data_IF_454103023849
#
_entry.id   IF_454103023849
#
_cell.length_a   1.000
_cell.length_b   1.000
_cell.length_c   1.000
_cell.angle_alpha   90.00
_cell.angle_beta   90.00
_cell.angle_gamma   90.00
#
_symmetry.space_group_name_H-M   'P 1'
#
loop_
_entity.id
_entity.type
_entity.pdbx_description
1 polymer ?
#
# COMPACT_ATOMS: atom_id res chain seq x y z
N UNK A 1 12.30 3.85 12.40
CA UNK A 1 13.53 4.68 11.58
C UNK A 1 13.24 4.54 9.91
N UNK A 2 12.55 3.82 9.19
CA UNK A 2 12.50 3.66 7.73
C UNK A 2 11.39 4.07 7.37
N UNK A 3 10.45 4.97 8.17
CA UNK A 3 9.35 5.78 7.40
C UNK A 3 9.57 7.49 7.13
N UNK A 4 10.57 7.87 8.02
CA UNK A 4 11.09 9.18 8.30
C UNK A 4 11.54 9.89 6.86
N UNK A 5 11.90 8.64 6.31
CA UNK A 5 12.32 9.26 4.99
C UNK A 5 11.89 8.86 3.61
N UNK A 6 10.70 8.64 3.77
CA UNK A 6 9.37 8.75 3.16
C UNK A 6 9.04 10.04 2.66
N UNK A 7 9.28 10.67 3.92
CA UNK A 7 8.22 11.95 3.55
C UNK A 7 8.95 13.41 2.37
N UNK A 8 8.34 13.24 1.43
CA UNK A 8 8.28 14.48 0.29
C UNK A 8 8.20 15.48 0.94
N UNK A 9 9.57 16.13 0.88
CA UNK A 9 9.97 17.76 1.22
C UNK A 9 8.23 18.40 0.97
N UNK A 10 7.46 18.65 0.02
CA UNK A 10 6.11 18.96 -0.45
C UNK A 10 5.25 19.10 0.82
N UNK A 11 5.61 18.10 1.80
CA UNK A 11 4.29 18.10 2.71
C UNK A 11 4.79 19.18 3.76
N UNK A 12 6.35 19.12 4.06
CA UNK A 12 6.51 20.44 5.16
C UNK A 12 6.36 21.59 4.67
N UNK A 13 5.91 22.19 3.75
CA UNK A 13 5.16 23.25 3.28
C UNK A 13 3.80 23.63 3.82
N UNK A 14 3.18 22.27 3.60
CA UNK A 14 1.51 22.48 3.51
C UNK A 14 0.98 21.74 5.32
N UNK A 15 1.57 20.66 5.77
CA UNK A 15 1.47 20.78 7.49
C UNK A 15 3.00 20.97 8.60
N UNK A 16 3.42 22.48 8.48
CA UNK A 16 4.90 22.32 8.89
C UNK A 16 4.66 21.78 10.74
N UNK A 17 3.59 22.21 11.54
CA UNK A 17 3.96 21.76 12.29
C UNK A 17 3.60 20.54 12.84
N UNK A 18 2.64 20.13 12.04
CA UNK A 18 2.57 18.26 11.78
C UNK A 18 3.97 17.52 11.70
N UNK A 19 4.19 17.69 10.05
CA UNK A 19 5.54 17.12 10.04
C UNK A 19 6.74 17.36 11.25
N UNK A 20 6.73 18.68 11.75
CA UNK A 20 8.07 19.23 12.92
C UNK A 20 7.89 18.01 14.03
N UNK A 21 6.19 18.03 14.77
CA UNK A 21 5.89 16.93 15.43
C UNK A 21 6.12 15.57 15.16
N UNK A 22 5.85 15.05 14.41
CA UNK A 22 6.14 13.55 14.07
C UNK A 22 7.99 13.34 13.81
N UNK A 23 8.15 14.62 13.38
CA UNK A 23 9.71 14.06 13.01
C UNK A 23 10.38 13.99 14.72
N UNK A 24 10.12 15.27 15.26
CA UNK A 24 10.76 15.04 16.58
C UNK A 24 10.46 14.21 17.45
N UNK A 25 8.84 13.78 17.08
CA UNK A 25 8.82 12.14 18.42
C UNK A 25 9.44 11.00 18.00
N UNK A 26 9.84 10.90 16.71
CA UNK A 26 10.48 9.84 16.09
C UNK A 26 12.51 10.05 16.12
N UNK A 27 12.90 11.41 16.79
CA UNK A 27 14.36 11.75 17.16
C UNK A 27 14.32 11.28 18.46
N UNK A 28 13.24 11.16 19.18
CA UNK A 28 13.13 10.96 20.84
C UNK A 28 12.65 9.40 20.82
N UNK A 29 13.01 8.52 19.97
CA UNK A 29 12.62 7.56 19.93
C UNK A 29 10.48 7.38 20.64
N UNK A 30 9.72 7.94 20.70
CA UNK A 30 9.16 7.95 21.15
C UNK A 30 7.96 6.93 20.42
N UNK A 31 8.39 6.56 19.00
CA UNK A 31 7.53 5.70 18.50
C UNK A 31 8.01 4.15 18.67
N UNK A 32 9.37 3.99 19.24
CA UNK A 32 10.02 3.01 19.39
C UNK A 32 9.45 1.98 20.62
N UNK A 33 9.27 0.81 19.44
CA UNK A 33 8.45 -0.51 20.64
C UNK A 33 6.88 -0.16 20.88
N UNK A 34 5.99 0.82 19.47
CA UNK A 34 4.55 1.27 19.44
C UNK A 34 4.63 0.14 18.39
N UNK A 35 3.01 -0.30 18.75
CA UNK A 35 2.71 -0.92 17.97
C UNK A 35 1.41 -0.32 17.04
N UNK A 36 1.12 -0.98 16.25
CA UNK A 36 0.21 -0.83 15.12
C UNK A 36 -1.29 -1.33 16.24
N UNK A 37 -2.29 -0.69 17.16
CA UNK A 37 -3.01 -1.18 17.60
C UNK A 37 -4.45 -1.38 16.72
N UNK A 38 -4.64 -0.89 15.50
CA UNK A 38 -5.81 -0.86 15.01
C UNK A 38 -5.24 -0.96 13.30
N UNK A 39 -5.93 -2.41 13.12
CA UNK A 39 -5.43 -2.40 11.84
C UNK A 39 -6.55 -3.24 10.77
N UNK A 40 -7.27 -2.20 10.36
CA UNK A 40 -8.08 -2.52 9.24
C UNK A 40 -7.86 -2.37 7.71
N UNK A 41 -8.15 -4.13 6.81
CA UNK A 41 -7.74 -3.96 5.63
C UNK A 41 -8.35 -3.53 4.85
N UNK A 42 -7.71 -2.93 3.52
CA UNK A 42 -8.36 -2.20 2.49
C UNK A 42 -9.25 -0.53 2.85
N UNK A 43 -8.25 -0.38 4.28
CA UNK A 43 -9.16 0.75 4.56
C UNK A 43 -7.53 1.99 5.34
N UNK A 44 -6.95 1.71 6.65
CA UNK A 44 -6.60 2.25 7.43
C UNK A 44 -5.68 1.36 8.47
N UNK A 45 -3.94 1.56 8.78
CA UNK A 45 -3.33 1.35 9.60
C UNK A 45 -3.14 2.14 10.41
N UNK A 46 -3.53 2.16 11.81
CA UNK A 46 -3.34 3.07 12.50
C UNK A 46 -2.03 2.86 13.72
N UNK A 47 -1.33 3.66 14.68
CA UNK A 47 -0.48 3.72 15.24
C UNK A 47 -0.08 4.49 15.55
N UNK A 48 0.89 4.96 16.76
CA UNK A 48 1.66 6.10 17.41
C UNK A 48 1.08 6.34 18.81
N UNK A 49 0.39 5.55 19.33
CA UNK A 49 0.22 5.39 20.85
C UNK A 49 1.20 4.44 21.68
N UNK A 50 2.08 4.80 22.61
CA UNK A 50 2.58 4.15 23.08
C UNK A 50 2.34 3.00 24.21
N UNK A 51 1.24 3.80 24.91
CA UNK A 51 0.18 2.59 25.40
C UNK A 51 -0.64 1.32 25.06
N UNK A 52 -1.03 1.89 23.19
CA UNK A 52 -1.49 0.93 22.49
C UNK A 52 -2.96 0.68 22.90
N UNK A 53 -3.53 1.42 23.18
CA UNK A 53 -5.02 1.63 24.01
C UNK A 53 -5.72 2.54 22.81
N UNK A 54 -4.97 3.43 22.10
CA UNK A 54 -5.78 4.17 20.68
C UNK A 54 -6.60 5.57 21.50
N UNK A 55 -6.31 5.65 22.96
CA UNK A 55 -6.53 6.66 23.67
C UNK A 55 -5.60 7.63 24.59
N UNK A 56 -4.46 7.05 24.22
CA UNK A 56 -2.97 7.36 24.70
C UNK A 56 -2.51 8.25 24.05
N UNK A 57 -1.35 9.06 24.01
CA UNK A 57 0.24 9.82 23.16
C UNK A 57 -0.41 11.24 22.95
N UNK A 58 1.26 11.77 22.96
CA UNK A 58 0.64 13.25 22.94
C UNK A 58 1.72 13.87 22.47
N UNK A 59 1.66 15.41 21.85
CA UNK A 59 2.47 16.20 20.78
C UNK A 59 3.85 16.24 21.36
N UNK A 60 4.65 17.09 20.59
CA UNK A 60 5.97 17.88 21.36
C UNK A 60 5.36 19.04 21.84
N UNK A 61 3.89 19.71 21.53
CA UNK A 61 3.93 21.01 22.31
C UNK A 61 2.73 21.06 23.16
N UNK A 62 2.74 19.66 23.83
CA UNK A 62 1.73 19.38 24.51
C UNK A 62 0.59 18.47 24.55
N UNK A 63 -0.78 17.99 24.90
CA UNK A 63 -1.80 17.85 24.59
C UNK A 63 -2.33 17.10 23.21
N UNK A 64 -2.52 18.57 23.12
CA UNK A 64 -3.09 18.18 21.34
C UNK A 64 -2.45 19.33 20.67
N UNK A 65 -2.55 19.97 19.06
CA UNK A 65 -2.49 20.70 18.60
C UNK A 65 -3.17 20.97 17.00
N UNK A 66 -3.13 21.67 16.74
CA UNK A 66 -4.64 22.10 15.57
C UNK A 66 -3.94 21.28 14.40
N UNK A 67 -5.29 21.26 13.16
CA UNK A 67 -5.25 20.65 12.28
C UNK A 67 -4.89 21.49 10.74
N UNK A 68 -4.23 20.84 10.31
CA UNK A 68 -3.28 21.55 9.06
C UNK A 68 -3.52 21.36 7.53
N UNK A 69 -4.87 21.54 7.40
CA UNK A 69 -6.12 20.84 6.41
C UNK A 69 -5.74 21.76 5.23
N UNK A 70 -5.73 21.47 4.16
CA UNK A 70 -5.84 22.09 2.60
C UNK A 70 -6.19 21.23 1.77
N UNK A 71 -6.75 22.10 0.53
CA UNK A 71 -7.99 21.49 -0.46
C UNK A 71 -6.64 20.56 -1.34
N UNK A 72 -5.76 20.71 -1.18
CA UNK A 72 -4.98 20.17 -2.52
C UNK A 72 -4.52 18.76 -1.77
N UNK A 73 -4.40 18.79 -0.86
CA UNK A 73 -4.37 17.09 -0.17
C UNK A 73 -5.66 16.14 0.21
N UNK A 74 -5.38 15.35 -0.40
CA UNK A 74 -6.79 14.32 -0.20
C UNK A 74 -5.97 13.06 -0.17
N UNK A 75 -7.09 11.97 0.33
CA UNK A 75 -6.83 10.83 0.54
C UNK A 75 -7.11 9.68 -0.94
N UNK A 76 -6.37 9.83 -1.25
CA UNK A 76 -6.88 9.35 -2.87
C UNK A 76 -6.05 7.77 -3.45
N UNK A 77 -5.69 7.55 -2.56
CA UNK A 77 -4.94 6.15 -2.64
C UNK A 77 -4.30 5.53 -1.40
N UNK A 78 -3.38 4.39 -1.46
CA UNK A 78 -2.93 3.93 -0.76
C UNK A 78 -1.47 4.54 -0.09
N UNK A 79 -0.94 4.14 1.17
CA UNK A 79 0.46 4.91 1.57
C UNK A 79 0.49 6.47 1.93
N UNK A 80 -1.20 7.42 1.95
CA UNK A 80 -1.01 8.53 2.64
C UNK A 80 -0.99 8.55 4.10
N UNK A 81 -0.64 9.49 4.66
CA UNK A 81 0.04 9.56 6.08
C UNK A 81 -0.47 10.59 6.33
N UNK A 82 -1.30 10.50 7.27
CA UNK A 82 -1.93 11.50 8.50
C UNK A 82 -2.74 11.00 9.52
N UNK A 83 -2.56 12.51 10.29
CA UNK A 83 -2.53 11.82 11.70
C UNK A 83 -4.60 11.71 12.23
N UNK A 84 -4.33 10.86 13.42
CA UNK A 84 -5.77 10.53 13.95
C UNK A 84 -6.08 11.65 14.85
N UNK A 85 -6.95 12.17 14.94
CA UNK A 85 -7.41 12.64 15.47
C UNK A 85 -9.55 12.65 16.68
N UNK A 86 -9.53 12.89 17.63
CA UNK A 86 -10.93 12.82 18.34
C UNK A 86 -11.78 13.80 18.37
N UNK A 87 -11.62 14.74 17.02
CA UNK A 87 -12.59 15.83 16.95
C UNK A 87 -11.80 17.14 16.11
N UNK A 88 -12.13 18.41 16.17
CA UNK A 88 -10.67 19.41 15.28
C UNK A 88 -10.17 19.97 16.15
N UNK A 89 -8.77 20.06 15.71
CA UNK A 89 -7.77 20.64 16.21
C UNK A 89 -7.29 19.62 17.62
N UNK A 90 -7.61 17.96 17.12
CA UNK A 90 -7.05 17.77 18.53
C UNK A 90 -5.98 16.68 18.42
N UNK A 91 -5.31 16.99 17.24
CA UNK A 91 -3.70 15.99 16.80
C UNK A 91 -2.97 16.27 18.08
N UNK A 92 -2.38 14.55 18.28
CA UNK A 92 -1.38 14.20 19.13
C UNK A 92 -0.32 13.00 18.60
N UNK A 93 -0.50 12.33 18.97
CA UNK A 93 1.01 11.47 18.76
C UNK A 93 0.48 10.23 17.70
N UNK A 94 -0.57 9.78 17.65
CA UNK A 94 -1.47 8.97 17.24
C UNK A 94 -1.24 9.40 15.47
N UNK A 95 -1.13 8.44 14.37
CA UNK A 95 -1.31 8.72 13.42
C UNK A 95 -1.67 7.43 12.42
N UNK A 96 -2.42 7.67 11.25
CA UNK A 96 -2.63 6.16 10.54
C UNK A 96 -2.30 6.58 9.02
N UNK A 97 -2.02 5.06 8.24
CA UNK A 97 -1.44 4.89 6.88
C UNK A 97 -3.05 4.51 6.26
N UNK A 98 -3.05 5.08 5.11
CA UNK A 98 -4.24 4.50 4.17
C UNK A 98 -3.52 3.34 3.37
N UNK A 99 -5.04 2.51 2.92
CA UNK A 99 -4.44 1.36 2.33
C UNK A 99 -5.40 0.90 1.00
N UNK A 100 -6.29 1.89 0.78
CA UNK A 100 -7.23 2.23 -0.17
C UNK A 100 -7.39 3.36 -0.16
N UNK A 101 -7.81 4.11 -1.52
CA UNK A 101 -8.42 5.84 -1.41
C UNK A 101 -9.64 5.72 0.04
N UNK A 102 -9.65 6.77 0.40
CA UNK A 102 -10.42 6.98 1.35
C UNK A 102 -11.27 9.00 1.49
N UNK A 103 -11.53 9.07 0.67
CA UNK A 103 -11.99 10.12 0.50
C UNK A 103 -12.69 10.58 1.50
N UNK A 104 -13.42 10.05 2.11
CA UNK A 104 -14.29 10.68 3.39
C UNK A 104 -13.76 10.64 4.45
N UNK A 105 -12.40 10.87 4.65
CA UNK A 105 -11.49 11.63 5.45
C UNK A 105 -10.92 12.94 5.35
N UNK A 106 -10.99 13.11 4.32
CA UNK A 106 -10.51 14.36 3.25
C UNK A 106 -11.33 15.50 4.28
N UNK A 107 -10.64 17.02 4.28
CA UNK A 107 -10.75 18.07 5.54
C UNK A 107 -11.53 17.62 6.95
N UNK A 108 -10.84 16.16 7.57
CA UNK A 108 -11.27 15.74 8.84
C UNK A 108 -9.67 15.28 9.34
N UNK A 109 -8.91 14.91 8.59
CA UNK A 109 -7.14 14.72 9.09
C UNK A 109 -6.37 15.66 8.32
N UNK A 110 -5.25 15.85 9.15
CA UNK A 110 -4.21 16.66 8.79
C UNK A 110 -3.04 15.44 7.84
N UNK A 111 -3.34 16.17 6.59
CA UNK A 111 -2.51 14.75 5.56
C UNK A 111 -1.04 15.44 5.62
N UNK A 112 -0.34 14.75 6.03
CA UNK A 112 1.14 15.40 6.43
C UNK A 112 2.51 14.23 5.11
N UNK A 113 2.12 13.39 5.07
CA UNK A 113 2.89 12.35 4.12
C UNK A 113 2.34 11.58 3.03
N UNK A 114 2.85 10.64 2.85
CA UNK A 114 2.97 9.72 1.52
C UNK A 114 4.13 8.28 1.99
N UNK A 115 3.58 7.55 1.40
CA UNK A 115 4.65 6.38 1.88
C UNK A 115 5.67 6.20 0.45
N UNK A 116 6.67 6.50 0.51
CA UNK A 116 7.41 7.07 -1.20
C UNK A 116 7.72 4.82 -1.65
N UNK A 117 8.08 4.31 -0.86
CA UNK A 117 8.74 2.65 -0.99
C UNK A 117 8.02 1.79 -0.35
N UNK A 118 8.36 0.60 -0.68
CA UNK A 118 8.08 -0.18 0.23
C UNK A 118 6.52 -0.28 1.05
N UNK A 119 5.64 0.13 0.06
CA UNK A 119 4.10 -0.52 0.41
C UNK A 119 3.43 -1.74 0.13
N UNK A 120 4.55 -2.09 -0.32
CA UNK A 120 4.60 -4.21 -0.09
C UNK A 120 4.68 -4.97 1.13
N UNK A 121 5.44 -3.71 2.10
CA UNK A 121 5.62 -4.19 3.56
C UNK A 121 3.77 -3.65 4.16
N UNK A 122 3.26 -2.53 4.03
CA UNK A 122 2.16 -2.54 4.68
C UNK A 122 0.95 -3.35 3.83
N UNK A 123 1.46 -3.97 2.90
CA UNK A 123 0.20 -4.77 2.39
C UNK A 123 0.41 -6.25 3.30
N UNK A 124 1.92 -6.16 3.59
CA UNK A 124 1.91 -7.63 4.59
C UNK A 124 1.90 -7.53 5.83
N UNK A 125 1.51 -6.13 6.49
CA UNK A 125 1.35 -5.80 7.78
C UNK A 125 -0.57 -6.38 7.58
N UNK A 126 -1.23 -5.92 6.90
CA UNK A 126 -2.76 -6.71 6.74
C UNK A 126 -2.98 -7.62 6.72
N UNK A 127 -2.03 -8.59 6.12
CA UNK A 127 -2.16 -9.86 5.58
C UNK A 127 -2.96 -10.22 3.92
N UNK A 128 -2.44 -10.78 3.36
CA UNK A 128 -3.14 -11.28 2.26
C UNK A 128 -4.37 -10.90 2.57
N UNK A 129 -5.51 -10.30 2.27
CA UNK A 129 -6.76 -10.79 2.15
C UNK A 129 -6.88 -12.51 1.38
N UNK A 130 -7.32 -13.27 2.35
CA UNK A 130 -7.64 -14.61 1.36
C UNK A 130 -7.95 -14.75 0.33
N UNK A 131 -9.05 -13.87 -0.46
CA UNK A 131 -9.16 -13.89 -1.99
C UNK A 131 -8.18 -13.49 -3.08
N UNK A 132 -7.35 -12.44 -2.58
CA UNK A 132 -6.32 -12.36 -3.24
C UNK A 132 -5.24 -13.97 -3.20
N UNK A 133 -4.91 -14.20 -2.75
CA UNK A 133 -4.60 -15.81 -2.56
C UNK A 133 -5.16 -16.65 -3.29
N UNK A 134 -6.64 -16.68 -3.46
CA UNK A 134 -7.83 -17.45 -4.25
C UNK A 134 -7.30 -17.18 -5.38
N UNK A 135 -7.32 -15.64 -5.54
CA UNK A 135 -7.59 -15.01 -6.85
C UNK A 135 -5.52 -16.15 -8.01
N UNK A 136 -4.79 -15.70 -6.72
CA UNK A 136 -3.43 -15.94 -7.46
C UNK A 136 -3.68 -17.71 -7.79
N UNK A 137 -4.20 -18.97 -7.06
CA UNK A 137 -4.68 -20.46 -6.86
C UNK A 137 -5.18 -20.19 -8.33
N UNK A 138 -6.59 -19.49 -8.51
CA UNK A 138 -7.17 -19.86 -9.71
C UNK A 138 -6.62 -18.75 -11.24
N UNK A 139 -5.66 -18.05 -10.52
CA UNK A 139 -4.74 -17.69 -12.19
C UNK A 139 -3.46 -18.46 -12.44
N UNK A 140 -3.55 -19.36 -11.51
CA UNK A 140 -2.36 -20.89 -11.44
C UNK A 140 -2.62 -21.48 -11.95
N UNK A 141 -4.16 -21.77 -11.96
CA UNK A 141 -4.65 -23.06 -12.19
C UNK A 141 -5.59 -23.10 -13.52
N UNK A 142 -6.19 -21.80 -14.13
CA UNK A 142 -6.24 -21.34 -15.15
C UNK A 142 -4.97 -21.87 -16.49
N UNK A 143 -3.42 -21.27 -15.92
CA UNK A 143 -2.43 -21.23 -16.71
C UNK A 143 -2.37 -22.79 -16.76
N UNK A 144 -2.58 -23.11 -15.31
CA UNK A 144 -1.94 -25.10 -15.94
C UNK A 144 -2.84 -25.63 -16.93
N UNK A 145 -4.10 -25.50 -17.10
CA UNK A 145 -5.32 -25.80 -17.70
C UNK A 145 -4.97 -25.41 -19.35
N UNK A 146 -4.86 -24.35 -19.30
CA UNK A 146 -4.02 -23.61 -20.40
C UNK A 146 -3.43 -24.47 -21.17
N UNK A 147 -2.29 -24.35 -20.46
CA UNK A 147 -0.74 -25.25 -20.94
C UNK A 147 -0.93 -26.96 -20.86
N UNK A 148 -1.95 -27.40 -20.57
CA UNK A 148 -1.86 -28.91 -20.60
C UNK A 148 -2.81 -28.93 -21.96
N UNK A 149 -4.12 -28.05 -21.74
CA UNK A 149 -4.45 -28.46 -23.06
C UNK A 149 -3.78 -27.75 -24.33
N UNK A 150 -3.13 -27.32 -24.39
CA UNK A 150 -1.86 -26.63 -25.25
C UNK A 150 -1.09 -28.20 -25.90
N UNK A 151 -0.28 -28.70 -24.55
CA UNK A 151 0.38 -29.64 -24.82
C UNK A 151 -0.60 -31.16 -25.14
N UNK A 152 -1.67 -30.88 -24.70
CA UNK A 152 -2.61 -32.36 -25.26
C UNK A 152 -2.63 -31.91 -27.20
N UNK A 153 -3.74 -30.58 -27.45
CA UNK A 153 -3.72 -30.28 -28.77
C UNK A 153 -2.36 -30.41 -29.66
N UNK A 154 -1.17 -30.41 -29.08
CA UNK A 154 0.19 -30.71 -29.70
C UNK A 154 0.54 -32.09 -30.09
N UNK A 155 0.31 -32.78 -28.86
CA UNK A 155 -0.03 -33.97 -29.00
C UNK A 155 -1.06 -34.72 -30.38
N UNK A 156 -2.10 -34.60 -29.90
CA UNK A 156 -3.53 -34.85 -31.08
C UNK A 156 -2.90 -34.23 -32.64
N UNK A 157 -1.76 -33.32 -32.37
CA UNK A 157 -1.38 -32.35 -33.91
C UNK A 157 -0.50 -33.28 -34.73
N UNK A 158 0.75 -33.81 -33.11
CA UNK A 158 1.58 -34.56 -33.88
C UNK A 158 1.02 -36.19 -34.10
N UNK A 159 0.50 -36.91 -33.76
CA UNK A 159 -0.25 -38.17 -34.46
C UNK A 159 -1.06 -38.12 -35.21
N UNK A 160 -1.35 -36.64 -35.75
CA UNK A 160 -2.16 -36.80 -37.10
C UNK A 160 -1.28 -36.61 -37.77
N UNK A 161 -0.18 -35.78 -37.87
CA UNK A 161 1.12 -35.43 -38.75
C UNK A 161 0.45 -33.80 -39.33
N UNK A 162 -0.58 -33.21 -38.76
CA UNK A 162 -0.67 -31.92 -39.46
C UNK A 162 0.34 -30.68 -38.70
N UNK A 163 1.25 -31.44 -38.03
CA UNK A 163 2.07 -29.82 -37.44
C UNK A 163 2.33 -28.99 -38.07
N UNK A 164 2.77 -28.89 -39.51
CA UNK A 164 3.39 -28.11 -40.08
C UNK A 164 2.27 -26.83 -40.74
N UNK A 165 0.91 -27.50 -41.24
CA UNK A 165 0.54 -26.61 -41.70
C UNK A 165 -1.01 -25.84 -40.72
N UNK A 166 -0.61 -25.96 -39.77
CA UNK A 166 -1.17 -24.93 -38.28
C UNK A 166 -0.75 -23.56 -38.23
N UNK A 167 -1.28 -22.42 -38.34
CA UNK A 167 -0.95 -21.15 -38.30
C UNK A 167 -0.27 -21.01 -36.20
N UNK A 168 -0.12 -21.67 -36.14
CA UNK A 168 0.38 -22.31 -34.20
C UNK A 168 1.96 -21.99 -34.22
N UNK A 169 2.37 -22.93 -35.18
CA UNK A 169 3.93 -23.11 -35.23
C UNK A 169 4.38 -22.04 -36.44
N UNK A 170 3.20 -21.44 -37.32
CA UNK A 170 4.04 -20.30 -38.19
C UNK A 170 4.12 -19.19 -36.94
N UNK A 171 3.07 -19.17 -36.63
CA UNK A 171 3.27 -17.70 -35.49
C UNK A 171 4.87 -17.89 -34.48
N UNK A 172 4.44 -19.52 -34.16
CA UNK A 172 6.30 -19.47 -32.88
C UNK A 172 7.57 -19.46 -33.26
N UNK A 173 7.66 -19.86 -35.09
CA UNK A 173 8.63 -19.50 -35.79
C UNK A 173 8.99 -18.01 -35.93
N UNK A 174 7.71 -17.22 -36.28
CA UNK A 174 7.79 -15.88 -36.14
C UNK A 174 8.50 -15.11 -34.87
N UNK A 175 7.80 -15.45 -33.89
CA UNK A 175 8.51 -15.12 -33.00
C UNK A 175 9.72 -15.21 -32.26
N UNK A 176 9.96 -16.78 -32.82
CA UNK A 176 11.33 -17.08 -32.25
C UNK A 176 13.05 -16.03 -33.64
N UNK A 177 12.29 -15.85 -34.63
CA UNK A 177 13.03 -15.47 -35.89
C UNK A 177 12.60 -13.47 -35.37
N UNK A 178 11.91 -13.37 -34.41
CA UNK A 178 12.14 -11.54 -34.05
C UNK A 178 12.60 -11.19 -32.81
N UNK A 179 12.92 -12.58 -32.05
CA UNK A 179 14.04 -12.60 -30.81
C UNK A 179 15.39 -12.77 -31.46
N UNK A 180 16.12 -12.72 -32.38
CA UNK A 180 17.40 -13.12 -33.23
C UNK A 180 17.83 -12.19 -33.92
N UNK A 181 17.12 -10.78 -33.86
CA UNK A 181 17.17 -9.19 -34.49
C UNK A 181 17.58 -8.26 -33.38
#
# INVERSE_FOLDING_TARGET
MYLMQSIKQSWNIRAPKTCKNFAELSRRGYYDNTKFHRIIPDFIVQGGDPTATGRGGQSIYGPTFEDEITPLLKHTGAGILSMANAGPNTNGSQFFITLAPTQHLDGKHTIFGRVYSNLAVLKRICGYNSWQWLYFILACSQLIIVFVLTLFNMKSMIESNQLMSSPFVYFYMRLKLLNYY
#
